data_IF_530749134425
#
_entry.id   IF_530749134425
#
_cell.length_a   1.000
_cell.length_b   1.000
_cell.length_c   1.000
_cell.angle_alpha   90.00
_cell.angle_beta   90.00
_cell.angle_gamma   90.00
#
_symmetry.space_group_name_H-M   'P 1'
#
loop_
_entity.id
_entity.type
_entity.pdbx_description
1 polymer ?
#
# COMPACT_ATOMS: atom_id res chain seq x y z
N UNK A 1 -15.99 -10.99 3.15
CA UNK A 1 -16.41 -11.95 2.04
C UNK A 1 -15.08 -12.01 1.08
N UNK A 2 -13.86 -13.30 1.65
CA UNK A 2 -13.12 -14.33 0.79
C UNK A 2 -13.35 -13.49 -1.01
N UNK A 3 -12.24 -12.97 -1.54
CA UNK A 3 -12.61 -12.99 -2.91
C UNK A 3 -13.15 -14.35 -3.52
N UNK A 4 -13.34 -14.38 -4.62
CA UNK A 4 -14.37 -15.31 -5.05
C UNK A 4 -13.71 -16.02 -6.62
N UNK A 5 -13.39 -14.75 -7.38
CA UNK A 5 -12.78 -14.88 -8.50
C UNK A 5 -11.22 -13.99 -8.58
N UNK A 6 -10.62 -14.30 -9.43
CA UNK A 6 -9.21 -13.66 -9.68
C UNK A 6 -9.09 -11.95 -10.03
N UNK A 7 -10.67 -11.63 -10.70
CA UNK A 7 -10.76 -10.30 -10.70
C UNK A 7 -11.32 -9.73 -9.32
N UNK A 8 -12.04 -10.51 -8.69
CA UNK A 8 -12.35 -9.62 -7.57
C UNK A 8 -10.73 -9.80 -6.57
N UNK A 9 -10.16 -11.10 -6.23
CA UNK A 9 -8.30 -10.58 -5.66
C UNK A 9 -7.80 -9.03 -6.57
N UNK A 10 -7.19 -9.56 -7.47
CA UNK A 10 -6.42 -8.13 -7.95
C UNK A 10 -7.59 -7.17 -8.10
N UNK A 11 -8.44 -6.67 -8.22
CA UNK A 11 -9.15 -5.54 -7.38
C UNK A 11 -8.56 -5.21 -6.22
N UNK A 12 -8.76 -5.95 -5.36
CA UNK A 12 -8.36 -5.24 -3.83
C UNK A 12 -6.94 -5.16 -3.86
N UNK A 13 -5.82 -6.00 -4.58
CA UNK A 13 -4.54 -5.88 -5.44
C UNK A 13 -4.17 -4.77 -5.87
N UNK A 14 -5.07 -4.20 -6.41
CA UNK A 14 -4.78 -2.79 -6.98
C UNK A 14 -5.01 -1.52 -5.96
N UNK A 15 -6.09 -1.37 -5.73
CA UNK A 15 -7.04 -0.57 -4.17
C UNK A 15 -5.47 -0.72 -3.42
N UNK A 16 -4.87 -1.76 -3.23
CA UNK A 16 -4.05 -1.06 -1.65
C UNK A 16 -2.79 -1.05 -2.37
N UNK A 17 -2.39 -0.98 -3.56
CA UNK A 17 -0.63 -0.54 -4.33
C UNK A 17 -1.38 1.29 -4.34
N UNK A 18 -3.13 1.46 -4.98
CA UNK A 18 -2.85 2.87 -4.85
C UNK A 18 -2.83 3.57 -3.46
N UNK A 19 -3.75 2.72 -2.48
CA UNK A 19 -3.89 3.33 -0.77
C UNK A 19 -2.29 3.41 0.07
N UNK A 20 -1.31 2.69 -0.78
CA UNK A 20 0.24 2.61 -0.11
C UNK A 20 1.06 3.83 -0.64
N UNK A 21 0.68 4.33 -2.22
CA UNK A 21 1.25 5.28 -3.17
C UNK A 21 0.63 6.35 -2.61
N UNK A 22 -0.81 6.56 -2.29
CA UNK A 22 -1.16 7.86 -1.49
C UNK A 22 -0.75 8.41 -0.18
N UNK A 23 -0.38 6.95 0.61
CA UNK A 23 -0.10 7.21 2.03
C UNK A 23 1.65 7.43 1.89
N UNK A 24 2.10 7.25 0.93
CA UNK A 24 3.79 7.59 1.21
C UNK A 24 4.01 9.06 0.52
N UNK A 25 3.02 9.36 -0.27
CA UNK A 25 3.08 10.30 -0.68
C UNK A 25 2.63 12.02 0.55
N UNK A 26 2.18 11.32 1.14
CA UNK A 26 1.50 12.06 2.72
C UNK A 26 2.62 12.12 3.88
N UNK A 27 3.18 10.88 3.75
CA UNK A 27 4.16 11.40 4.79
C UNK A 27 5.37 11.69 3.72
N UNK A 28 5.67 12.22 2.77
CA UNK A 28 6.53 12.77 2.04
C UNK A 28 6.04 14.47 2.51
N UNK A 29 5.10 15.00 2.05
CA UNK A 29 4.16 16.22 2.18
C UNK A 29 4.83 16.23 4.11
N UNK A 30 4.52 15.56 4.74
CA UNK A 30 4.63 15.98 6.18
C UNK A 30 6.25 15.79 6.53
N UNK A 31 7.02 15.12 5.73
CA UNK A 31 8.61 15.29 6.27
C UNK A 31 9.25 16.67 5.42
N UNK A 32 8.63 17.07 3.99
CA UNK A 32 9.13 18.51 3.65
C UNK A 32 8.38 19.38 4.36
N UNK A 33 7.50 19.33 5.24
CA UNK A 33 6.93 20.57 5.75
C UNK A 33 7.86 20.74 7.10
N UNK A 34 8.63 19.33 7.56
CA UNK A 34 9.58 19.42 8.75
C UNK A 34 10.75 19.64 7.92
N UNK A 35 11.27 19.79 7.09
CA UNK A 35 12.20 20.63 5.88
C UNK A 35 13.61 18.95 6.36
N UNK A 36 12.72 17.85 6.31
CA UNK A 36 13.21 16.40 6.28
C UNK A 36 13.48 16.30 4.87
N UNK A 37 14.22 16.59 4.13
CA UNK A 37 14.35 16.03 2.64
C UNK A 37 14.23 14.97 2.06
N UNK A 38 15.80 14.64 2.83
CA UNK A 38 15.61 13.54 2.61
C UNK A 38 15.05 11.60 2.56
N UNK A 39 14.20 11.73 3.86
CA UNK A 39 13.05 11.69 4.17
C UNK A 39 12.33 11.50 3.43
N UNK A 40 11.48 12.46 3.07
CA UNK A 40 10.73 13.07 1.53
C UNK A 40 11.20 11.98 0.73
N UNK A 41 12.23 12.42 0.23
CA UNK A 41 12.36 11.55 -1.31
C UNK A 41 12.55 10.34 -1.18
N UNK A 42 12.79 9.50 0.26
CA UNK A 42 12.84 8.24 0.12
C UNK A 42 10.88 7.63 0.14
N UNK A 43 10.42 8.88 0.78
CA UNK A 43 9.21 8.06 0.78
C UNK A 43 8.30 8.63 -0.96
N UNK A 44 8.62 9.74 -1.56
CA UNK A 44 8.13 10.09 -2.69
C UNK A 44 8.82 8.58 -3.74
N UNK A 45 9.98 8.14 -3.26
CA UNK A 45 10.43 6.87 -4.36
C UNK A 45 9.89 5.54 -4.09
N UNK A 46 9.24 5.77 -3.17
CA UNK A 46 8.16 4.38 -2.25
C UNK A 46 7.14 4.49 -3.08
N UNK A 47 6.05 5.88 -2.79
CA UNK A 47 5.24 6.00 -3.77
C UNK A 47 4.92 5.86 -5.23
N UNK A 48 6.30 5.90 -5.75
CA UNK A 48 6.51 6.14 -7.40
C UNK A 48 6.75 4.14 -7.45
N UNK A 49 7.21 3.15 -6.51
CA UNK A 49 7.05 2.09 -6.78
C UNK A 49 5.76 1.41 -6.61
N UNK A 50 4.84 1.65 -5.79
CA UNK A 50 3.42 1.50 -5.66
C UNK A 50 2.45 1.65 -6.70
N UNK A 51 2.55 3.21 -7.51
CA UNK A 51 1.97 3.26 -8.29
C UNK A 51 2.60 2.21 -9.58
N UNK A 52 3.89 1.65 -9.80
CA UNK A 52 4.09 0.59 -11.06
C UNK A 52 3.31 -0.41 -11.02
N UNK A 53 3.22 -0.75 -9.66
CA UNK A 53 2.72 -1.98 -9.27
C UNK A 53 1.14 -2.04 -9.62
N UNK A 54 0.53 -0.79 -9.07
CA UNK A 54 -0.99 -1.10 -9.65
C UNK A 54 -0.92 -0.64 -11.58
N UNK A 55 0.20 0.00 -11.82
CA UNK A 55 -0.05 -0.20 -13.21
C UNK A 55 0.32 -1.65 -13.80
N UNK A 56 0.96 -2.24 -13.35
CA UNK A 56 1.47 -3.62 -13.70
C UNK A 56 -0.16 -4.81 -13.78
N UNK A 57 -0.54 -4.18 -12.43
CA UNK A 57 -1.73 -4.91 -11.94
C UNK A 57 -2.93 -4.69 -13.28
N UNK A 58 -2.84 -3.56 -13.68
CA UNK A 58 -3.89 -3.40 -14.58
C UNK A 58 -3.40 -3.75 -16.16
N UNK A 59 -2.21 -3.56 -16.33
CA UNK A 59 -2.13 -4.58 -17.46
C UNK A 59 -1.89 -6.06 -17.69
N UNK A 60 -1.83 -6.87 -16.29
CA UNK A 60 -1.83 -8.02 -16.46
C UNK A 60 -3.31 -8.45 -16.59
N UNK A 61 -4.11 -7.83 -16.13
CA UNK A 61 -5.82 -8.23 -16.00
C UNK A 61 -6.34 -7.70 -17.54
N UNK A 62 -5.84 -6.68 -18.44
CA UNK A 62 -6.10 -6.73 -19.22
C UNK A 62 -7.53 -5.29 -18.93
N UNK A 63 -7.20 -4.42 -17.79
CA UNK A 63 -8.12 -3.53 -17.69
C UNK A 63 -7.41 -2.00 -18.20
N UNK A 64 -8.69 -1.54 -18.78
CA UNK A 64 -8.53 -0.22 -19.48
C UNK A 64 -9.17 0.88 -18.57
N UNK A 65 -9.20 0.46 -17.70
CA UNK A 65 -9.83 1.46 -16.27
C UNK A 65 -9.75 0.77 -15.08
N UNK A 66 -9.62 2.00 -13.93
CA UNK A 66 -9.34 1.28 -12.62
C UNK A 66 -10.34 0.48 -12.40
N UNK A 67 -9.95 -0.76 -11.48
CA UNK A 67 -11.63 -1.55 -11.13
C UNK A 67 -11.70 -0.85 -10.01
N UNK A 68 -13.54 -1.24 -10.03
CA UNK A 68 -14.55 -0.60 -8.89
C UNK A 68 -14.47 -1.77 -7.88
N UNK A 69 -13.55 -0.80 -6.87
CA UNK A 69 -13.18 -1.69 -5.41
C UNK A 69 -14.35 -1.36 -4.46
N UNK A 70 -15.31 -1.66 -3.84
CA UNK A 70 -16.34 -1.51 -3.32
C UNK A 70 -15.66 -0.78 -1.86
N UNK A 71 -16.07 0.57 -1.42
CA UNK A 71 -15.19 1.12 0.11
C UNK A 71 -14.95 0.19 1.24
N UNK A 72 -16.35 -0.83 1.25
CA UNK A 72 -16.08 -1.45 2.69
C UNK A 72 -15.37 -2.66 2.47
N UNK A 73 -14.84 -3.50 1.59
CA UNK A 73 -13.54 -4.51 1.05
C UNK A 73 -12.32 -3.68 1.32
N UNK A 74 -12.20 -2.74 1.75
CA UNK A 74 -10.80 -2.59 2.22
C UNK A 74 -10.69 -2.84 3.49
N UNK A 75 -12.28 -2.62 4.55
CA UNK A 75 -11.34 -3.25 5.67
C UNK A 75 -12.10 -4.43 6.00
N UNK A 76 -11.36 -5.63 6.46
CA UNK A 76 -11.83 -6.42 7.13
C UNK A 76 -11.59 -6.81 8.57
N UNK A 77 -12.39 -7.31 9.23
CA UNK A 77 -12.95 -7.57 10.39
C UNK A 77 -11.64 -8.38 11.24
N UNK A 78 -10.64 -8.21 12.15
CA UNK A 78 -9.77 -9.38 12.68
C UNK A 78 -8.27 -8.70 12.59
N UNK A 79 -8.31 -7.98 11.27
CA UNK A 79 -7.35 -7.15 11.07
C UNK A 79 -7.62 -5.68 11.10
N UNK A 80 -6.78 -4.86 12.13
CA UNK A 80 -6.94 -3.21 12.02
C UNK A 80 -6.69 -2.89 10.56
N UNK A 81 -6.97 -1.96 10.34
CA UNK A 81 -7.19 -1.43 8.89
C UNK A 81 -5.27 -1.52 8.49
N UNK A 82 -4.81 -2.09 7.75
CA UNK A 82 -3.13 -2.26 7.59
C UNK A 82 -2.76 -0.25 7.32
N UNK A 83 -3.64 0.65 7.12
CA UNK A 83 -3.45 1.87 7.16
C UNK A 83 -3.08 3.00 8.31
N UNK A 84 -2.40 2.29 9.19
CA UNK A 84 -1.64 3.00 9.86
C UNK A 84 -0.24 2.27 9.66
N UNK A 85 0.88 2.29 9.11
CA UNK A 85 1.88 2.41 9.41
C UNK A 85 1.45 3.56 11.03
N UNK A 86 1.21 3.32 12.50
CA UNK A 86 0.86 4.25 13.11
C UNK A 86 1.87 5.61 12.89
N UNK A 87 0.75 7.05 12.94
CA UNK A 87 1.17 8.21 12.67
C UNK A 87 2.84 8.64 13.68
N UNK A 88 2.64 7.91 14.83
CA UNK A 88 3.64 7.86 16.18
C UNK A 88 4.67 7.20 16.08
N UNK A 89 4.92 6.27 14.56
CA UNK A 89 5.95 5.66 14.04
C UNK A 89 6.54 6.70 13.09
N UNK A 90 5.80 7.24 12.34
CA UNK A 90 6.41 8.60 11.38
C UNK A 90 6.63 9.80 12.24
N UNK A 91 7.41 10.22 12.52
CA UNK A 91 8.21 11.38 12.89
C UNK A 91 9.02 12.46 12.53
N UNK A 92 9.62 13.30 12.95
CA UNK A 92 10.05 14.54 12.02
C UNK A 92 11.69 14.19 12.26
N UNK A 93 12.01 12.82 13.35
CA UNK A 93 13.41 12.96 13.46
C UNK A 93 13.90 11.32 13.09
N UNK A 94 12.90 11.46 12.10
CA UNK A 94 13.33 9.73 11.61
C UNK A 94 14.49 10.03 10.09
N UNK A 95 15.14 8.62 10.07
CA UNK A 95 16.37 8.75 9.48
C UNK A 95 15.65 7.47 8.20
N UNK A 96 16.05 8.05 7.02
CA UNK A 96 16.03 6.92 5.78
C UNK A 96 15.63 5.88 5.85
N UNK A 97 16.37 5.51 6.57
CA UNK A 97 16.65 3.70 7.22
C UNK A 97 15.39 3.63 7.71
N UNK A 98 14.61 4.60 8.79
CA UNK A 98 13.49 4.48 9.23
C UNK A 98 12.23 4.14 8.59
N UNK A 99 12.01 5.28 7.22
CA UNK A 99 11.22 4.66 6.11
C UNK A 99 11.49 3.42 5.30
N UNK A 100 12.71 3.37 5.14
CA UNK A 100 12.86 1.66 4.39
C UNK A 100 12.11 0.57 5.26
N UNK A 101 12.52 0.61 6.98
CA UNK A 101 11.82 -0.34 7.79
C UNK A 101 10.33 -0.77 7.90
N UNK A 102 9.55 0.77 8.32
CA UNK A 102 8.02 0.45 7.74
C UNK A 102 7.90 0.38 6.53
N UNK A 103 8.51 0.13 5.32
CA UNK A 103 8.26 -0.27 3.78
C UNK A 103 8.38 -1.50 3.98
N UNK A 104 9.32 -2.10 4.05
CA UNK A 104 9.67 -3.34 4.97
C UNK A 104 8.70 -4.22 5.49
N UNK A 105 7.75 -3.43 6.79
CA UNK A 105 7.20 -3.87 7.10
C UNK A 105 5.46 -3.89 6.54
N UNK A 106 5.36 -2.68 6.03
CA UNK A 106 4.09 -3.21 5.02
C UNK A 106 4.39 -4.19 4.34
N UNK A 107 5.47 -4.49 3.52
CA UNK A 107 5.58 -5.22 2.52
C UNK A 107 5.66 -6.95 2.96
N UNK A 108 5.73 -7.00 4.27
CA UNK A 108 5.42 -8.66 4.96
C UNK A 108 4.21 -8.73 4.80
N UNK A 109 3.32 -7.11 5.62
CA UNK A 109 1.77 -7.42 5.73
C UNK A 109 1.00 -7.68 4.37
N UNK A 110 1.58 -7.31 3.22
CA UNK A 110 0.75 -7.44 2.16
C UNK A 110 1.51 -8.82 1.33
N UNK A 111 2.79 -9.35 1.74
CA UNK A 111 2.73 -10.59 1.32
C UNK A 111 1.70 -12.16 1.72
N UNK A 112 2.17 -12.04 3.36
CA UNK A 112 0.76 -12.68 4.41
C UNK A 112 -0.31 -12.55 3.93
N UNK A 113 -0.52 -11.11 3.53
CA UNK A 113 -2.02 -11.16 3.42
C UNK A 113 -2.49 -11.95 1.87
N UNK A 114 -1.61 -11.27 0.86
CA UNK A 114 -1.98 -11.90 -0.73
C UNK A 114 -1.83 -13.62 -0.18
N UNK A 115 -1.11 -13.73 0.49
CA UNK A 115 -0.17 -15.83 0.86
C UNK A 115 -1.91 -16.35 1.56
N UNK A 116 -2.56 -15.84 2.40
CA UNK A 116 -3.87 -16.21 3.36
C UNK A 116 -4.88 -16.12 2.04
N UNK A 117 -4.60 -15.10 1.39
CA UNK A 117 -5.57 -14.80 0.16
C UNK A 117 -5.91 -15.70 -0.96
N UNK A 118 -4.93 -16.20 -1.67
CA UNK A 118 -4.32 -17.06 -2.42
C UNK A 118 -4.45 -18.26 -2.19
N UNK A 119 -4.67 -18.64 -0.52
CA UNK A 119 -4.99 -20.17 0.16
C UNK A 119 -6.23 -20.34 0.04
N UNK A 120 -7.06 -19.70 0.13
CA UNK A 120 -8.36 -18.84 0.69
C UNK A 120 -9.66 -19.08 -0.44
N UNK A 121 -8.20 -19.27 -1.68
CA UNK A 121 -9.13 -19.05 -3.21
C UNK A 121 -9.13 -20.97 -4.05
N UNK A 122 -9.29 -21.29 -2.72
CA UNK A 122 -8.68 -22.56 -3.61
C UNK A 122 -10.22 -23.59 -2.70
#
# INVERSE_FOLDING_TARGET
>A
MAPRTLDEFMAKAWAMEMEAAQRYSDFADAMETHNNLEVAAMFRTMAQYEGKHAVQILAEMGWNEPPVVPVSSVAWPGFEAPETVPIDEVHYLMQPWHALQLALAAEERAERFFGELARAAT
#
